data_IF_653837202064
#
_entry.id   IF_653837202064
#
_cell.length_a   1.000
_cell.length_b   1.000
_cell.length_c   1.000
_cell.angle_alpha   90.00
_cell.angle_beta   90.00
_cell.angle_gamma   90.00
#
_symmetry.space_group_name_H-M   'P 1'
#
loop_
_entity.id
_entity.type
_entity.pdbx_description
1 polymer ?
#
# COMPACT_ATOMS: atom_id res chain seq x y z
N UNK A 1 -6.51 -10.45 11.26
CA UNK A 1 -7.97 -9.88 11.55
C UNK A 1 -8.07 -8.81 11.23
N UNK A 2 -8.81 -8.66 9.89
CA UNK A 2 -8.72 -7.87 9.05
C UNK A 2 -9.13 -6.10 9.27
N UNK A 3 -7.85 -5.66 9.27
CA UNK A 3 -7.43 -3.91 9.65
C UNK A 3 -8.94 -3.19 8.92
N UNK A 4 -9.42 -2.66 9.61
CA UNK A 4 -10.63 -1.55 9.79
C UNK A 4 -10.22 0.08 9.75
N UNK A 5 -10.67 0.32 8.25
CA UNK A 5 -10.09 2.03 8.14
C UNK A 5 -10.24 2.80 9.59
N UNK A 6 -12.12 2.34 10.00
CA UNK A 6 -12.39 3.27 10.99
C UNK A 6 -10.91 3.14 12.41
N UNK A 7 -9.76 2.11 12.28
CA UNK A 7 -9.04 2.43 13.36
C UNK A 7 -7.80 3.19 13.02
N UNK A 8 -7.69 4.17 11.70
CA UNK A 8 -6.59 4.34 11.28
C UNK A 8 -6.76 6.14 11.63
N UNK A 9 -5.76 6.70 12.44
CA UNK A 9 -5.71 7.84 12.63
C UNK A 9 -4.90 8.72 11.93
N UNK A 10 -5.14 9.65 11.40
CA UNK A 10 -4.48 10.70 11.28
C UNK A 10 -2.33 10.72 11.23
N UNK A 11 -1.82 10.56 10.61
CA UNK A 11 -0.50 10.68 11.15
C UNK A 11 0.10 11.91 11.56
N UNK A 12 1.15 11.74 12.85
CA UNK A 12 1.29 13.26 13.04
C UNK A 12 1.70 14.26 11.99
N UNK A 13 1.47 15.82 12.21
CA UNK A 13 1.72 16.70 11.17
C UNK A 13 3.22 16.91 10.44
N UNK A 14 3.75 16.68 11.55
CA UNK A 14 5.26 16.64 11.04
C UNK A 14 5.92 15.47 9.93
N UNK A 15 5.47 14.69 10.15
CA UNK A 15 5.44 13.81 8.77
C UNK A 15 4.98 14.15 8.29
N UNK A 16 3.46 14.36 7.89
CA UNK A 16 2.73 14.52 7.01
C UNK A 16 3.26 15.65 6.15
N UNK A 17 3.73 16.72 6.75
CA UNK A 17 4.26 18.22 5.90
C UNK A 17 5.90 17.54 4.91
N UNK A 18 6.43 16.62 5.62
CA UNK A 18 8.17 16.35 4.86
C UNK A 18 7.10 15.67 3.53
N UNK A 19 6.22 14.53 3.62
CA UNK A 19 5.69 14.06 2.42
C UNK A 19 4.30 15.45 1.40
N UNK A 20 4.03 16.05 2.19
CA UNK A 20 3.04 17.00 1.22
C UNK A 20 3.44 17.50 -0.49
N UNK A 21 4.70 17.70 -0.08
CA UNK A 21 5.44 18.52 -1.64
C UNK A 21 5.65 17.35 -2.66
N UNK A 22 5.76 15.61 -2.63
CA UNK A 22 5.56 14.79 -3.22
C UNK A 22 4.25 14.71 -3.79
N UNK A 23 2.81 14.44 -3.10
CA UNK A 23 1.72 14.75 -3.72
C UNK A 23 0.70 15.86 -4.54
N UNK A 24 -0.12 15.82 -4.82
CA UNK A 24 -1.18 16.82 -5.78
C UNK A 24 -2.27 16.29 -5.01
N UNK A 25 -3.09 17.33 -5.07
CA UNK A 25 -4.82 17.26 -5.44
C UNK A 25 -5.13 16.05 -4.32
N UNK A 26 -6.13 15.31 -4.53
CA UNK A 26 -7.12 14.66 -3.48
C UNK A 26 -6.25 13.66 -2.65
N UNK A 27 -4.81 13.16 -3.15
CA UNK A 27 -4.07 12.64 -2.60
C UNK A 27 -3.76 13.36 -1.26
N UNK A 28 -3.76 14.51 -0.99
CA UNK A 28 -3.12 15.23 0.08
C UNK A 28 -4.23 14.64 1.14
N UNK A 29 -5.61 14.13 1.26
CA UNK A 29 -6.39 14.58 2.22
C UNK A 29 -6.65 12.85 2.40
N UNK A 30 -6.11 12.09 1.86
CA UNK A 30 -6.12 10.74 2.09
C UNK A 30 -3.95 10.21 2.92
N UNK A 31 -3.47 11.47 2.75
CA UNK A 31 -2.03 11.58 3.00
C UNK A 31 -1.77 10.76 4.35
N UNK A 32 -2.40 11.52 5.38
CA UNK A 32 -2.38 11.60 6.80
C UNK A 32 -2.97 9.84 7.22
N UNK A 33 -3.96 9.19 6.48
CA UNK A 33 -4.14 7.64 6.93
C UNK A 33 -3.03 7.14 6.53
N UNK A 34 -2.70 6.91 5.07
CA UNK A 34 -1.95 6.83 4.79
C UNK A 34 -0.18 6.34 5.65
N UNK A 35 0.14 7.62 5.48
CA UNK A 35 1.32 7.64 6.54
C UNK A 35 1.05 6.58 8.08
N UNK A 36 0.17 6.33 8.26
CA UNK A 36 -0.14 6.26 9.25
C UNK A 36 -0.34 4.34 9.32
N UNK A 37 -0.80 4.25 8.36
CA UNK A 37 -1.11 2.74 7.59
C UNK A 37 0.55 2.23 7.35
N UNK A 38 1.06 3.40 6.67
CA UNK A 38 2.63 2.82 6.47
C UNK A 38 3.56 2.56 8.01
N UNK A 39 3.32 3.56 9.30
CA UNK A 39 3.74 2.83 10.20
C UNK A 39 3.43 2.08 11.25
N UNK A 40 2.05 1.07 10.28
CA UNK A 40 1.63 -0.34 10.93
C UNK A 40 2.43 -1.16 10.45
N UNK A 41 3.50 -1.11 9.70
CA UNK A 41 4.24 -2.28 8.83
C UNK A 41 3.77 -3.47 7.79
N UNK A 42 2.43 -3.44 7.79
CA UNK A 42 1.52 -4.52 7.44
C UNK A 42 -0.03 -3.99 6.86
N UNK A 43 -0.05 -5.04 5.66
CA UNK A 43 -1.50 -5.16 5.49
C UNK A 43 -1.76 -5.97 5.16
N UNK A 44 -3.45 -6.48 5.58
CA UNK A 44 -3.59 -7.96 5.20
C UNK A 44 -4.95 -7.29 4.14
N UNK A 45 -5.47 -8.48 3.21
CA UNK A 45 -6.41 -8.33 2.46
C UNK A 45 -6.77 -9.26 1.39
N UNK A 46 -7.15 -8.72 0.37
CA UNK A 46 -7.67 -9.60 -0.70
C UNK A 46 -7.39 -9.40 -2.25
N UNK A 47 -6.79 -9.64 -2.57
CA UNK A 47 -6.74 -9.65 -4.00
C UNK A 47 -8.04 -10.31 -5.24
N UNK A 48 -9.00 -9.08 -5.63
CA UNK A 48 -10.04 -9.47 -6.62
C UNK A 48 -9.71 -10.36 -8.10
N UNK A 49 -10.03 -11.42 -7.70
CA UNK A 49 -10.05 -12.00 -9.67
C UNK A 49 -10.97 -12.06 -10.45
N UNK A 50 -10.74 -11.80 -11.55
CA UNK A 50 -11.91 -11.44 -12.45
C UNK A 50 -12.99 -13.10 -12.68
N UNK A 51 -13.94 -13.44 -12.48
CA UNK A 51 -14.86 -14.69 -12.73
C UNK A 51 -14.02 -15.90 -12.23
N UNK A 52 -13.10 -15.27 -10.58
CA UNK A 52 -13.18 -17.10 -9.48
C UNK A 52 -12.82 -15.64 -8.29
N UNK A 53 -12.21 -16.82 -7.41
CA UNK A 53 -12.17 -16.43 -5.85
C UNK A 53 -11.21 -15.29 -5.55
N UNK A 54 -11.42 -14.07 -4.90
CA UNK A 54 -10.49 -13.61 -4.16
C UNK A 54 -9.05 -14.13 -3.48
N UNK A 55 -8.16 -14.20 -4.11
CA UNK A 55 -6.54 -14.45 -3.49
C UNK A 55 -6.54 -13.85 -1.89
N UNK A 56 -6.44 -13.88 -0.75
CA UNK A 56 -6.15 -13.30 0.41
C UNK A 56 -4.22 -12.85 0.33
N UNK A 57 -4.04 -12.08 0.90
CA UNK A 57 -2.60 -11.38 0.93
C UNK A 57 -2.29 -10.77 1.95
N UNK A 58 -1.19 -11.06 2.88
CA UNK A 58 -0.17 -9.96 3.60
C UNK A 58 0.98 -9.41 2.85
N UNK A 59 0.69 -7.82 3.41
CA UNK A 59 2.02 -7.28 2.66
C UNK A 59 2.33 -6.50 4.29
N UNK A 60 3.77 -6.81 4.18
CA UNK A 60 5.01 -6.22 5.25
C UNK A 60 5.89 -5.66 4.85
N UNK A 61 6.46 -4.81 5.32
CA UNK A 61 7.42 -3.62 5.52
C UNK A 61 8.11 -3.60 6.68
N UNK A 62 9.38 -2.94 6.90
CA UNK A 62 9.97 -2.40 7.96
C UNK A 62 9.74 -1.05 8.01
N UNK A 63 9.45 -0.67 9.27
CA UNK A 63 9.14 0.63 9.53
C UNK A 63 10.55 1.23 10.13
N UNK A 64 10.75 2.39 10.30
CA UNK A 64 11.50 3.38 10.38
C UNK A 64 10.86 4.72 11.49
N UNK A 65 11.93 4.83 12.05
CA UNK A 65 11.31 6.04 13.36
C UNK A 65 10.98 7.57 12.21
N UNK A 66 12.21 7.27 11.72
CA UNK A 66 12.48 8.70 10.91
C UNK A 66 12.35 8.05 9.41
N UNK A 67 11.20 8.44 8.73
CA UNK A 67 10.91 8.69 7.17
C UNK A 67 10.99 9.49 6.42
N UNK A 68 11.81 9.36 5.59
CA UNK A 68 12.07 10.41 4.28
C UNK A 68 11.17 9.80 3.03
N UNK A 69 11.22 10.70 2.06
CA UNK A 69 10.11 10.35 1.02
C UNK A 69 11.55 9.43 -0.19
N UNK A 70 12.62 10.06 0.28
CA UNK A 70 13.40 8.76 -0.89
C UNK A 70 13.92 8.04 -0.08
N UNK A 71 13.92 7.28 0.91
CA UNK A 71 14.09 6.04 1.29
C UNK A 71 13.50 5.21 0.38
N UNK A 72 14.20 4.24 0.55
CA UNK A 72 13.59 2.73 -0.17
C UNK A 72 13.32 2.18 0.71
N UNK A 73 11.76 1.73 0.63
CA UNK A 73 10.72 0.71 1.37
C UNK A 73 10.94 -0.84 0.45
N UNK A 74 11.23 -1.67 1.16
CA UNK A 74 10.88 -3.25 0.95
C UNK A 74 9.99 -3.55 1.53
N UNK A 75 8.88 -3.76 0.23
CA UNK A 75 7.28 -4.65 0.55
C UNK A 75 7.61 -5.91 0.23
N UNK A 76 7.19 -6.86 0.89
CA UNK A 76 6.93 -8.63 0.83
C UNK A 76 5.52 -8.64 0.63
N UNK A 77 4.70 -9.21 -0.59
CA UNK A 77 3.37 -9.39 -0.28
C UNK A 77 3.73 -11.31 -0.53
N UNK A 78 2.80 -12.16 0.07
CA UNK A 78 2.74 -13.36 0.58
C UNK A 78 1.38 -13.31 0.41
N UNK A 79 0.76 -14.22 -1.16
CA UNK A 79 -0.23 -14.76 -1.17
C UNK A 79 -0.78 -16.10 -0.63
N UNK A 80 -1.97 -16.35 -0.38
CA UNK A 80 -2.86 -17.61 -0.42
C UNK A 80 -2.32 -18.27 1.40
N UNK A 81 -1.61 -17.26 1.68
CA UNK A 81 -0.72 -17.90 3.05
C UNK A 81 0.32 -18.93 2.49
N UNK A 82 0.88 -19.30 1.38
CA UNK A 82 1.48 -19.82 1.12
C UNK A 82 3.28 -19.22 0.44
N UNK A 83 4.10 -19.52 1.70
CA UNK A 83 5.59 -19.01 1.34
C UNK A 83 5.71 -19.34 -0.02
N UNK A 84 5.99 -20.30 -0.91
CA UNK A 84 6.31 -20.16 -2.50
C UNK A 84 5.52 -19.08 -3.17
N UNK A 85 4.38 -18.51 -2.95
CA UNK A 85 3.61 -17.34 -3.65
C UNK A 85 3.95 -15.80 -2.76
N UNK A 86 5.75 -15.48 -2.13
CA UNK A 86 5.88 -14.74 -2.02
C UNK A 86 6.72 -13.97 -2.74
N UNK A 87 6.10 -12.15 -2.90
CA UNK A 87 7.02 -11.57 -4.18
C UNK A 87 7.62 -10.29 -3.39
N UNK A 88 8.20 -9.83 -3.55
CA UNK A 88 8.95 -8.72 -3.16
C UNK A 88 9.55 -7.48 -3.95
N UNK A 89 9.28 -6.15 -3.72
CA UNK A 89 9.66 -4.95 -3.97
C UNK A 89 10.46 -3.91 -3.50
N UNK A 90 11.38 -3.46 -4.26
CA UNK A 90 11.99 -2.40 -2.94
C UNK A 90 11.83 -0.95 -4.05
N UNK A 91 10.61 -0.17 -3.45
CA UNK A 91 10.70 1.50 -3.99
C UNK A 91 10.67 2.73 -3.28
N UNK A 92 10.91 3.80 -3.63
CA UNK A 92 11.35 5.21 -2.87
C UNK A 92 9.78 5.02 -2.38
N UNK A 93 9.84 5.48 -0.90
CA UNK A 93 8.57 5.92 0.24
C UNK A 93 7.89 6.22 -0.34
N UNK A 94 8.20 7.70 -1.24
CA UNK A 94 7.08 8.52 -1.23
C UNK A 94 5.80 7.56 -2.43
N UNK A 95 6.99 7.10 -3.25
CA UNK A 95 5.96 5.95 -4.53
C UNK A 95 5.41 5.05 -3.50
N UNK A 96 5.83 4.37 -2.67
CA UNK A 96 4.74 2.95 -1.85
C UNK A 96 4.08 3.84 -0.98
N UNK A 97 3.87 4.84 -0.23
CA UNK A 97 2.70 5.32 0.33
C UNK A 97 1.39 5.60 -0.76
N UNK A 98 2.16 6.48 -2.09
CA UNK A 98 1.40 6.11 -3.15
C UNK A 98 0.49 5.38 -2.95
N UNK A 99 0.55 4.16 -3.50
CA UNK A 99 0.07 2.97 -3.04
C UNK A 99 -0.75 2.88 -2.23
N UNK A 100 0.01 2.88 -0.88
CA UNK A 100 -1.09 2.75 0.55
C UNK A 100 -2.06 3.59 0.13
N UNK A 101 -1.96 4.78 -0.56
CA UNK A 101 -3.08 5.69 -0.38
C UNK A 101 -4.10 5.47 -1.68
N UNK A 102 -4.00 4.35 -3.03
CA UNK A 102 -4.94 3.80 -3.79
C UNK A 102 -5.52 3.12 -2.72
N UNK A 103 -4.72 2.19 -1.91
CA UNK A 103 -5.46 0.80 -1.27
C UNK A 103 -6.54 1.67 -0.43
N UNK A 104 -6.62 2.39 0.09
CA UNK A 104 -7.20 3.12 0.93
C UNK A 104 -8.65 3.28 0.18
N UNK A 105 -8.26 3.71 -0.89
CA UNK A 105 -9.29 4.61 -1.65
C UNK A 105 -9.99 3.35 -2.34
N UNK A 106 -9.61 2.38 -3.01
CA UNK A 106 -10.11 0.84 -2.51
C UNK A 106 -10.99 0.32 -1.48
N UNK A 107 -10.25 0.18 -0.77
CA UNK A 107 -10.84 -0.06 0.44
C UNK A 107 -12.13 0.85 0.93
N UNK A 108 -12.12 2.23 0.64
CA UNK A 108 -13.50 2.83 1.00
C UNK A 108 -14.39 3.10 -0.18
N UNK A 109 -14.23 2.35 -1.79
CA UNK A 109 -14.80 1.93 -2.82
C UNK A 109 -15.88 0.41 -2.37
N UNK A 110 -14.88 -0.29 -2.23
CA UNK A 110 -15.03 -1.47 -2.45
C UNK A 110 -15.30 -2.68 -1.13
N UNK A 111 -14.84 -1.89 -0.18
CA UNK A 111 -14.83 -2.51 1.38
C UNK A 111 -13.78 -3.57 1.38
N UNK A 112 -12.92 -3.94 0.66
CA UNK A 112 -11.76 -4.44 0.67
C UNK A 112 -10.39 -4.16 0.36
N UNK A 113 -9.43 -4.33 0.46
CA UNK A 113 -7.74 -3.79 0.82
C UNK A 113 -7.57 -4.71 -0.36
N UNK A 114 -7.29 -3.99 -1.25
CA UNK A 114 -6.63 -4.38 -2.72
C UNK A 114 -5.93 -3.47 -2.90
N UNK A 115 -4.48 -3.86 -3.60
CA UNK A 115 -3.90 -2.90 -4.13
C UNK A 115 -4.35 -2.90 -5.48
N UNK A 116 -3.89 -1.68 -6.64
CA UNK A 116 -3.78 -1.11 -7.59
C UNK A 116 -3.24 -1.89 -8.54
N UNK A 117 -3.84 -2.13 -9.91
CA UNK A 117 -3.27 -2.79 -10.88
C UNK A 117 -1.77 -2.45 -10.73
N UNK A 118 -1.62 -1.37 -11.12
CA UNK A 118 -0.02 -0.80 -11.55
C UNK A 118 1.05 -0.72 -10.50
N UNK A 119 0.30 -1.39 -9.34
CA UNK A 119 1.07 -1.86 -8.22
C UNK A 119 1.44 -3.58 -8.68
N UNK A 120 0.72 -4.33 -8.35
CA UNK A 120 0.91 -5.34 -9.02
C UNK A 120 1.72 -5.72 -10.40
N UNK A 121 2.25 -4.72 -11.18
CA UNK A 121 2.90 -4.96 -12.71
C UNK A 121 3.88 -4.38 -12.19
N UNK A 122 4.44 -3.73 -11.30
CA UNK A 122 5.49 -3.90 -10.41
C UNK A 122 5.68 -4.61 -9.37
N UNK A 123 5.19 -5.05 -8.82
CA UNK A 123 5.34 -5.98 -8.49
C UNK A 123 6.01 -7.62 -9.24
N UNK A 124 5.64 -7.98 -10.00
CA UNK A 124 5.23 -9.11 -10.77
C UNK A 124 6.58 -8.84 -11.43
N UNK A 125 7.00 -7.55 -11.59
CA UNK A 125 7.79 -7.14 -13.26
C UNK A 125 7.82 -7.19 -14.50
N UNK A 126 5.94 -7.20 -14.78
CA UNK A 126 5.43 -7.77 -15.52
C UNK A 126 5.14 -6.03 -16.38
N UNK A 127 5.70 -5.67 -17.49
CA UNK A 127 5.75 -4.62 -18.33
C UNK A 127 4.57 -4.41 -18.87
N UNK A 128 3.73 -3.34 -18.28
CA UNK A 128 2.80 -2.97 -19.00
C UNK A 128 2.27 -2.62 -20.21
N UNK A 129 1.60 -3.94 -20.60
CA UNK A 129 1.33 -3.94 -22.33
C UNK A 129 0.12 -2.71 -22.61
N UNK A 130 0.72 -1.88 -22.65
CA UNK A 130 0.09 -0.85 -23.18
C UNK A 130 -1.12 -1.07 -25.21
N UNK A 131 -2.41 -1.15 -24.15
CA UNK A 131 -3.20 -1.35 -25.05
C UNK A 131 -3.85 -0.27 -25.33
#
# INVERSE_FOLDING_TARGET
MTQLLEELEPAQSNIVNVFLPYYRNNKRNILPLALNLYQRGNLEGERQIIGGDNIPFVATWSINNSILPADLTRCRIQFDRNPEYSYEITIANFEFVTHLIDAILNFQRDGLWDFSKSFYYRLLQVKEFNR
#
